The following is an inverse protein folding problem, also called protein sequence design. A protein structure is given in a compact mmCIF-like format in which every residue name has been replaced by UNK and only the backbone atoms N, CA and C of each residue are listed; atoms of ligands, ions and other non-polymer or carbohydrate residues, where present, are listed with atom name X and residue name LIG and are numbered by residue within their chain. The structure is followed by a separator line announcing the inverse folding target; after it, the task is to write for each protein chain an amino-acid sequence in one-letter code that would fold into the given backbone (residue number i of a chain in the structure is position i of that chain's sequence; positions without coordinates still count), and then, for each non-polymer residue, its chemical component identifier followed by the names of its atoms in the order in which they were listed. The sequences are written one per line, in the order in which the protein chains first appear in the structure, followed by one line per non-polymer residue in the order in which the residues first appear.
data_IF_893658381821
#
_entry.id   IF_893658381821
#
_cell.length_a   1.000
_cell.length_b   1.000
_cell.length_c   1.000
_cell.angle_alpha   90.00
_cell.angle_beta   90.00
_cell.angle_gamma   90.00
#
_symmetry.space_group_name_H-M   'P 1'
#
loop_
_entity.id
_entity.type
_entity.pdbx_description
1 polymer ?
#
# COMPACT_ATOMS: atom_id res chain seq x y z
N UNK A 1 13.49 -7.39 -19.25
CA UNK A 1 12.98 -6.62 -18.57
C UNK A 1 12.43 -6.16 -17.18
N UNK A 2 11.31 -7.27 -17.20
CA UNK A 2 10.82 -7.62 -15.58
C UNK A 2 11.49 -8.13 -14.72
N UNK A 3 12.98 -9.00 -15.20
CA UNK A 3 13.82 -9.22 -13.91
C UNK A 3 14.85 -8.24 -13.38
N UNK A 4 14.97 -7.01 -14.31
CA UNK A 4 15.47 -6.02 -14.19
C UNK A 4 14.57 -5.22 -13.11
N UNK A 5 13.54 -5.02 -13.19
CA UNK A 5 12.62 -3.97 -12.55
C UNK A 5 12.50 -4.94 -11.43
N UNK A 6 12.25 -6.24 -11.18
CA UNK A 6 12.46 -6.84 -9.96
C UNK A 6 13.47 -6.83 -9.09
N UNK A 7 14.71 -6.86 -9.71
CA UNK A 7 16.17 -7.03 -8.87
C UNK A 7 15.92 -5.79 -8.76
N UNK A 8 16.01 -4.37 -9.13
CA UNK A 8 15.92 -3.12 -8.70
C UNK A 8 15.29 -2.92 -7.59
N UNK A 9 13.76 -3.30 -7.68
CA UNK A 9 13.32 -3.01 -6.25
C UNK A 9 13.61 -3.96 -5.34
N UNK A 10 14.20 -4.85 -5.24
CA UNK A 10 14.49 -6.02 -4.59
C UNK A 10 15.88 -5.12 -3.76
N UNK A 11 17.08 -4.35 -4.55
CA UNK A 11 18.00 -3.67 -3.95
C UNK A 11 17.63 -3.02 -3.06
N UNK A 12 16.33 -2.19 -3.70
CA UNK A 12 16.20 -0.89 -3.33
C UNK A 12 14.98 -0.69 -2.11
N UNK A 13 14.35 -2.31 -1.82
CA UNK A 13 13.65 -2.31 -0.86
C UNK A 13 14.29 -3.10 0.38
N UNK A 14 15.16 -3.50 0.28
CA UNK A 14 16.02 -4.28 1.41
C UNK A 14 16.30 -3.93 2.74
N UNK A 15 15.84 -4.62 3.54
CA UNK A 15 15.52 -4.39 5.20
C UNK A 15 14.88 -3.85 5.55
N UNK A 16 13.23 -3.50 4.71
CA UNK A 16 12.16 -2.88 5.06
C UNK A 16 10.82 -3.48 5.33
N UNK A 17 10.74 -3.73 6.32
CA UNK A 17 9.64 -4.48 6.80
C UNK A 17 7.79 -4.36 6.46
N UNK A 18 7.79 -2.99 6.40
CA UNK A 18 6.64 -2.88 6.20
C UNK A 18 6.06 -2.57 4.80
N UNK A 19 6.76 -2.14 4.32
CA UNK A 19 7.14 -1.28 2.88
C UNK A 19 8.04 -2.09 1.58
N UNK A 20 8.36 -3.51 2.14
CA UNK A 20 9.75 -3.92 1.52
C UNK A 20 9.25 -4.87 0.29
N UNK A 21 10.08 -5.24 -0.35
CA UNK A 21 9.71 -6.38 -1.65
C UNK A 21 8.46 -7.16 -0.92
N UNK A 22 8.00 -7.51 -0.47
CA UNK A 22 7.03 -8.43 -0.72
C UNK A 22 5.97 -7.87 -0.46
N UNK A 23 5.54 -6.37 -0.27
CA UNK A 23 4.65 -5.34 -0.29
C UNK A 23 4.45 -5.26 -1.60
N UNK A 24 5.29 -4.57 -2.44
CA UNK A 24 4.98 -4.63 -3.88
C UNK A 24 4.40 -6.19 -4.45
N UNK A 25 5.08 -7.19 -3.86
CA UNK A 25 4.67 -8.38 -4.56
C UNK A 25 2.95 -8.70 -4.58
N UNK A 26 2.84 -8.52 -2.76
CA UNK A 26 1.64 -8.72 -2.86
C UNK A 26 0.38 -7.70 -3.25
N UNK A 27 0.83 -6.06 -3.48
CA UNK A 27 0.20 -4.98 -4.51
C UNK A 27 -0.09 -5.90 -5.80
N UNK A 28 1.50 -6.21 -6.46
CA UNK A 28 0.93 -7.02 -7.92
C UNK A 28 -0.29 -7.66 -8.15
N UNK A 29 0.41 -8.90 -6.61
CA UNK A 29 -0.62 -10.12 -7.09
C UNK A 29 -2.25 -9.91 -7.18
N UNK A 30 -2.47 -8.95 -6.08
CA UNK A 30 -3.33 -8.05 -5.54
C UNK A 30 -4.32 -7.69 -6.66
N UNK A 31 -3.47 -6.46 -7.46
CA UNK A 31 -3.87 -5.58 -8.41
C UNK A 31 -4.20 -6.28 -9.77
N UNK A 32 -3.72 -7.43 -10.11
CA UNK A 32 -4.16 -8.38 -11.12
C UNK A 32 -5.19 -9.54 -10.89
N UNK A 33 -5.90 -9.09 -9.88
CA UNK A 33 -7.10 -9.80 -9.74
C UNK A 33 -8.12 -8.68 -9.69
N UNK A 34 -8.28 -7.28 -9.99
CA UNK A 34 -8.93 -6.32 -9.86
C UNK A 34 -9.59 -6.35 -11.24
N UNK A 35 -8.92 -6.51 -12.12
CA UNK A 35 -9.64 -6.44 -13.33
C UNK A 35 -9.06 -7.30 -14.06
N UNK A 36 -9.72 -7.78 -15.73
CA UNK A 36 -9.54 -8.93 -16.54
C UNK A 36 -8.60 -8.57 -17.65
N UNK A 37 -8.78 -6.73 -17.97
CA UNK A 37 -7.91 -6.67 -19.30
C UNK A 37 -7.08 -5.53 -18.79
N UNK A 38 -5.94 -5.44 -19.09
CA UNK A 38 -5.04 -4.46 -18.48
C UNK A 38 -3.39 -4.89 -19.17
N UNK A 39 -2.78 -3.56 -19.56
CA UNK A 39 -1.24 -3.64 -20.01
C UNK A 39 -0.35 -4.18 -18.26
N UNK A 40 -0.42 -5.52 -18.79
CA UNK A 40 0.66 -6.15 -17.43
C UNK A 40 1.88 -5.86 -17.14
N UNK A 41 2.62 -5.30 -18.33
CA UNK A 41 4.37 -4.66 -18.60
C UNK A 41 4.08 -3.19 -17.49
N UNK A 42 3.00 -2.66 -17.69
CA UNK A 42 2.69 -1.37 -17.28
C UNK A 42 2.42 -1.46 -15.72
N UNK A 43 1.31 -2.28 -15.73
CA UNK A 43 1.19 -2.70 -14.02
C UNK A 43 2.23 -3.31 -13.34
N UNK A 44 2.71 -3.98 -13.90
CA UNK A 44 4.17 -4.66 -13.29
C UNK A 44 5.24 -3.49 -12.75
N UNK A 45 5.43 -2.64 -13.64
CA UNK A 45 6.77 -1.99 -13.87
C UNK A 45 6.08 -0.65 -12.11
N UNK A 46 4.81 -0.31 -12.53
CA UNK A 46 4.75 0.57 -11.46
C UNK A 46 4.32 -0.33 -10.36
N UNK A 47 3.94 -1.32 -10.08
CA UNK A 47 3.60 -1.92 -8.80
C UNK A 47 5.14 -2.38 -8.13
N UNK A 48 6.29 -2.92 -8.83
CA UNK A 48 7.08 -2.96 -7.84
C UNK A 48 7.88 -1.38 -7.75
N UNK A 49 8.02 -0.72 -8.59
CA UNK A 49 9.01 0.91 -8.61
C UNK A 49 7.75 1.84 -7.75
N UNK A 50 6.57 1.58 -7.16
CA UNK A 50 5.89 2.75 -6.16
C UNK A 50 6.24 3.01 -4.92
N UNK A 51 7.24 2.37 -4.25
CA UNK A 51 7.49 2.58 -3.21
C UNK A 51 9.46 2.32 -2.93
N UNK A 52 9.68 2.12 -3.84
CA UNK A 52 11.37 2.13 -4.00
C UNK A 52 12.32 3.41 -2.99
N UNK A 53 11.22 4.48 -2.91
CA UNK A 53 11.79 5.82 -1.93
C UNK A 53 10.72 6.08 -0.68
N UNK A 54 11.42 5.74 0.27
CA UNK A 54 10.24 6.17 1.25
C UNK A 54 10.62 7.46 2.15
N UNK A 55 11.39 8.06 1.47
CA UNK A 55 10.97 9.49 1.90
C UNK A 55 10.26 10.52 1.46
N UNK A 56 9.72 11.14 2.08
CA UNK A 56 8.45 11.95 1.86
C UNK A 56 8.51 13.33 1.05
N UNK A 57 7.85 13.84 -0.06
CA UNK A 57 7.13 12.91 -0.80
C UNK A 57 7.66 11.99 -1.29
N UNK A 58 6.87 10.47 -1.16
CA UNK A 58 7.60 9.16 -1.40
C UNK A 58 7.42 9.10 -2.82
N UNK A 59 6.15 9.14 -3.32
CA UNK A 59 5.33 8.92 -4.53
C UNK A 59 6.28 9.76 -5.37
N UNK A 60 7.01 10.98 -5.30
CA UNK A 60 7.11 11.78 -6.51
C UNK A 60 8.84 11.33 -6.28
N UNK A 61 9.49 11.18 -5.25
CA UNK A 61 11.14 10.65 -5.43
C UNK A 61 10.76 9.24 -6.12
N UNK A 62 9.82 8.69 -5.84
CA UNK A 62 9.47 6.72 -6.37
C UNK A 62 9.30 7.08 -8.13
N UNK A 63 8.71 8.29 -8.20
CA UNK A 63 8.03 8.23 -9.87
C UNK A 63 9.54 8.84 -10.68
N UNK A 64 10.51 10.07 -10.43
CA UNK A 64 11.43 10.36 -10.56
C UNK A 64 12.82 9.08 -10.46
N UNK A 65 12.65 8.47 -9.68
CA UNK A 65 13.68 7.41 -9.18
C UNK A 65 13.42 6.28 -10.63
N UNK A 66 12.50 5.84 -10.79
CA UNK A 66 11.38 5.14 -11.16
C UNK A 66 12.28 5.32 -13.35
N UNK A 67 12.41 6.08 -13.65
CA UNK A 67 12.08 6.92 -14.90
C UNK A 67 13.81 6.34 -15.40
N UNK A 68 14.70 6.28 -14.83
CA UNK A 68 15.78 5.98 -14.91
C UNK A 68 15.88 4.61 -14.92
N UNK A 69 15.73 3.58 -14.40
CA UNK A 69 15.51 2.29 -14.59
C UNK A 69 14.46 1.69 -15.74
N UNK A 70 13.46 2.75 -16.03
CA UNK A 70 12.65 2.05 -17.33
C UNK A 70 13.20 2.45 -18.39
N UNK A 71 14.05 3.41 -18.86
CA UNK A 71 14.78 3.80 -19.85
C UNK A 71 15.90 2.50 -20.33
N UNK A 72 16.44 2.00 -18.90
CA UNK A 72 17.79 1.10 -19.40
C UNK A 72 16.68 -0.07 -19.33
N UNK A 73 15.11 -0.45 -18.95
CA UNK A 73 15.04 -1.52 -19.58
C UNK A 73 14.15 -1.43 -21.32
N UNK A 74 14.29 -0.50 -21.72
CA UNK A 74 13.62 -0.08 -23.22
C UNK A 74 12.31 0.18 -22.76
N UNK A 75 11.62 0.51 -21.44
CA UNK A 75 10.60 1.30 -21.67
C UNK A 75 10.20 2.74 -23.45
N UNK A 76 9.33 2.79 -23.92
CA UNK A 76 8.91 3.48 -24.37
C UNK A 76 8.66 4.95 -23.60
N UNK A 77 8.92 6.59 -23.79
CA UNK A 77 8.60 7.29 -23.36
C UNK A 77 7.32 7.85 -22.98
N UNK A 78 6.58 7.44 -23.96
CA UNK A 78 4.94 7.24 -23.16
C UNK A 78 4.66 6.56 -22.34
N UNK A 79 5.23 5.49 -22.50
CA UNK A 79 4.84 4.43 -20.81
C UNK A 79 5.14 4.17 -19.94
N UNK A 80 6.79 5.31 -19.98
CA UNK A 80 7.57 5.45 -18.78
C UNK A 80 6.40 6.93 -18.09
N UNK A 81 6.00 7.53 -18.89
CA UNK A 81 4.70 8.55 -18.44
C UNK A 81 3.68 8.17 -17.81
N UNK A 82 3.19 6.88 -18.12
CA UNK A 82 1.90 6.36 -17.55
C UNK A 82 2.57 5.38 -16.38
N UNK A 83 3.65 4.92 -16.04
CA UNK A 83 4.60 4.04 -15.04
C UNK A 83 4.40 5.18 -13.92
N UNK A 84 5.09 6.63 -14.06
CA UNK A 84 5.28 7.61 -13.13
C UNK A 84 3.78 8.15 -12.79
N UNK A 85 2.43 8.33 -13.74
CA UNK A 85 1.80 8.70 -13.48
C UNK A 85 0.99 7.80 -12.49
N UNK A 86 0.93 6.60 -12.79
CA UNK A 86 0.24 5.68 -11.69
C UNK A 86 1.31 5.41 -10.32
N UNK A 87 2.32 5.65 -10.32
CA UNK A 87 3.26 5.97 -9.12
C UNK A 87 2.66 7.04 -8.13
N UNK A 88 2.57 8.60 -8.87
CA UNK A 88 2.08 9.30 -8.58
C UNK A 88 0.91 9.00 -7.93
N UNK A 89 -0.02 8.87 -8.52
CA UNK A 89 -1.69 8.78 -8.30
C UNK A 89 -1.95 7.50 -7.18
N UNK A 90 -0.81 6.76 -6.58
CA UNK A 90 -1.19 5.53 -5.59
C UNK A 90 -1.54 5.54 -4.51
N UNK A 91 -1.33 6.44 -3.63
CA UNK A 91 -1.67 7.48 -2.39
C UNK A 91 -3.17 6.99 -2.23
N UNK A 92 -3.64 6.89 -0.70
CA UNK A 92 -4.84 7.22 -0.81
C UNK A 92 -5.81 8.35 -0.86
N UNK A 93 -4.84 9.59 -1.14
CA UNK A 93 -5.56 10.89 -1.57
C UNK A 93 -5.72 11.18 -3.26
N UNK A 94 -4.83 10.10 -4.22
CA UNK A 94 -4.41 10.51 -5.42
C UNK A 94 -5.51 9.97 -6.12
N UNK A 95 -5.49 10.80 -7.43
CA UNK A 95 -6.94 10.65 -8.33
C UNK A 95 -6.16 10.05 -9.47
N UNK A 96 -5.95 8.71 -9.31
CA UNK A 96 -5.73 7.45 -11.04
C UNK A 96 -6.69 8.19 -11.96
N UNK A 97 -6.03 8.29 -13.48
CA UNK A 97 -6.92 8.63 -14.43
C UNK A 97 -7.18 7.21 -14.91
N UNK A 98 -6.53 6.12 -14.71
CA UNK A 98 -6.53 5.13 -15.75
C UNK A 98 -6.88 3.61 -15.22
N UNK A 99 -7.17 2.54 -16.11
CA UNK A 99 -7.11 1.40 -15.45
C UNK A 99 -6.33 0.93 -14.13
N UNK A 100 -4.58 0.58 -14.93
CA UNK A 100 -3.81 0.09 -14.44
C UNK A 100 -3.30 1.33 -13.01
N UNK A 101 -3.34 2.44 -13.39
CA UNK A 101 -3.44 3.13 -11.99
C UNK A 101 -4.53 3.22 -10.50
N UNK A 102 -5.77 3.22 -11.12
CA UNK A 102 -6.40 2.70 -10.78
C UNK A 102 -6.38 1.30 -9.69
N UNK A 103 -5.74 0.43 -10.56
CA UNK A 103 -5.77 -1.17 -9.95
C UNK A 103 -4.09 -0.78 -8.92
N UNK A 104 -3.11 -0.56 -8.96
CA UNK A 104 -2.15 -0.19 -8.12
C UNK A 104 -2.47 0.62 -7.04
N UNK A 105 -3.17 1.86 -7.60
CA UNK A 105 -4.07 2.84 -6.10
C UNK A 105 -4.87 1.67 -5.06
N UNK A 106 -5.89 1.12 -5.92
CA UNK A 106 -6.69 0.32 -4.78
C UNK A 106 -5.95 -0.94 -4.34
N UNK A 107 -5.51 -1.55 -4.98
CA UNK A 107 -3.99 -3.10 -4.99
C UNK A 107 -3.30 -2.17 -3.34
N UNK A 108 -2.58 -0.98 -2.73
CA UNK A 108 -2.34 -0.70 -2.25
C UNK A 108 -2.89 -0.65 -1.10
N UNK A 109 -3.64 -0.05 -0.89
CA UNK A 109 -5.04 0.38 -0.45
C UNK A 109 -5.45 -0.83 0.47
N UNK A 110 -5.84 -2.19 -0.46
CA UNK A 110 -6.10 -3.53 0.23
C UNK A 110 -4.90 -3.98 0.71
N UNK A 111 -3.79 -4.12 0.56
CA UNK A 111 -2.19 -4.09 1.62
C UNK A 111 -2.04 -3.43 2.69
N UNK A 112 -2.98 -2.52 3.22
CA UNK A 112 -3.28 -1.96 4.38
C UNK A 112 -4.58 -2.21 4.54
N UNK A 113 -5.27 -3.29 4.59
CA UNK A 113 -6.70 -3.81 5.05
C UNK A 113 -6.15 -5.63 5.74
N UNK A 114 -7.37 -6.09 6.80
CA UNK A 114 -7.18 -7.47 7.22
C UNK A 114 -5.48 -7.12 7.91
N UNK A 115 -5.28 -8.61 8.11
CA UNK A 115 -4.17 -8.79 9.15
C UNK A 115 -2.99 -8.49 8.82
N UNK A 116 -2.81 -8.66 7.79
CA UNK A 116 -1.80 -7.78 6.89
C UNK A 116 -1.76 -6.40 7.19
N UNK A 117 -1.87 -5.80 6.94
CA UNK A 117 -2.74 -4.49 7.47
C UNK A 117 -2.72 -3.74 8.47
N UNK A 118 -3.62 -4.52 9.47
CA UNK A 118 -2.79 -4.23 11.33
C UNK A 118 -1.67 -4.70 11.54
N UNK A 119 -0.56 -5.20 10.98
CA UNK A 119 0.61 -5.55 11.62
C UNK A 119 1.51 -4.43 10.60
N UNK A 120 1.49 -4.40 9.51
CA UNK A 120 2.01 -2.78 9.07
C UNK A 120 1.89 -1.69 9.12
N UNK A 121 0.86 -1.17 9.71
CA UNK A 121 -0.05 -0.21 10.10
C UNK A 121 0.94 0.55 11.50
N UNK A 122 0.59 -1.30 12.04
CA UNK A 122 0.97 -1.19 14.14
C UNK A 122 2.52 -0.72 13.82
N UNK A 123 3.60 -1.40 12.66
CA UNK A 123 4.81 -1.02 12.45
C UNK A 123 4.92 0.25 12.20
N UNK A 124 4.04 1.12 11.33
CA UNK A 124 4.18 2.19 10.50
C UNK A 124 3.97 3.21 11.59
N UNK A 125 2.79 3.31 12.66
CA UNK A 125 2.39 4.05 13.64
C UNK A 125 3.89 4.13 14.52
N UNK A 126 4.12 3.38 14.64
CA UNK A 126 5.98 3.41 15.81
C UNK A 126 7.06 3.90 15.07
N UNK A 127 7.20 3.33 13.58
CA UNK A 127 8.39 4.19 13.15
C UNK A 127 8.15 5.26 11.91
N UNK A 128 6.89 5.64 11.91
CA UNK A 128 7.03 6.62 10.82
C UNK A 128 5.43 7.77 11.77
N UNK A 129 4.92 7.50 12.07
CA UNK A 129 3.79 8.38 12.90
C UNK A 129 4.29 8.90 14.66
N UNK A 130 5.84 8.02 15.27
CA UNK A 130 6.25 8.32 16.48
C UNK A 130 4.92 7.99 17.66
N UNK A 131 3.89 7.00 17.14
CA UNK A 131 3.10 6.26 18.22
C UNK A 131 3.57 5.61 19.84
N UNK A 132 3.51 6.17 20.67
CA UNK A 132 3.96 6.07 21.51
C UNK A 132 3.08 4.95 23.11
N UNK A 133 1.97 4.64 22.78
CA UNK A 133 1.52 3.62 23.37
C UNK A 133 0.50 2.52 22.09
N UNK A 134 0.26 1.54 22.62
CA UNK A 134 -1.14 0.64 22.49
C UNK A 134 -2.18 1.60 21.55
N UNK A 135 -2.95 2.08 22.71
CA UNK A 135 -3.92 2.60 21.78
C UNK A 135 -3.74 3.76 21.49
N UNK A 136 -2.33 4.77 21.00
CA UNK A 136 -2.54 5.65 19.82
C UNK A 136 -2.45 4.62 18.73
N UNK A 137 -1.57 3.01 18.57
CA UNK A 137 -1.67 2.57 17.35
C UNK A 137 -2.75 2.41 16.83
N UNK A 138 -3.84 1.84 17.79
CA UNK A 138 -4.70 1.59 17.38
C UNK A 138 -6.02 2.63 16.79
N UNK A 139 -5.91 4.10 17.21
CA UNK A 139 -6.43 5.03 17.01
C UNK A 139 -5.93 5.38 15.45
N UNK A 140 -4.61 5.21 15.33
CA UNK A 140 -4.24 5.23 13.57
C UNK A 140 -4.55 3.98 12.93
N UNK A 141 -4.62 2.98 13.53
CA UNK A 141 -5.46 2.11 12.39
C UNK A 141 -6.57 2.04 12.42
N UNK A 142 -7.86 2.60 13.02
CA UNK A 142 -8.87 2.95 12.82
C UNK A 142 -9.21 3.48 11.93
N UNK A 143 -8.54 4.91 12.14
CA UNK A 143 -8.30 6.22 10.99
C UNK A 143 -8.18 5.69 9.69
N UNK A 144 -7.31 5.07 9.73
CA UNK A 144 -6.52 4.47 7.85
C UNK A 144 -7.70 3.76 7.67
N UNK A 145 -8.26 2.38 8.39
CA UNK A 145 -9.19 1.73 7.91
C UNK A 145 -10.29 2.35 7.23
N UNK A 146 -11.03 3.69 8.05
CA UNK A 146 -12.06 4.09 7.65
C UNK A 146 -11.97 4.73 6.27
N UNK A 147 -11.19 5.36 6.56
CA UNK A 147 -10.34 6.54 5.01
C UNK A 147 -10.42 5.58 3.95
N UNK A 148 -9.70 3.84 3.74
CA UNK A 148 -9.38 3.32 3.05
C UNK A 148 -10.55 3.04 2.43
N UNK A 149 -11.90 2.57 3.15
CA UNK A 149 -13.26 2.29 2.65
C UNK A 149 -13.75 3.19 1.58
N UNK A 150 -13.28 4.35 1.79
CA UNK A 150 -14.21 5.17 0.80
C UNK A 150 -12.83 6.10 -0.10
N UNK A 151 -12.05 5.33 -0.16
CA UNK A 151 -11.07 5.71 -1.24
C UNK A 151 -11.01 4.25 -2.33
N UNK A 152 -11.64 3.23 -1.90
CA UNK A 152 -11.55 2.13 -3.47
C UNK A 152 -12.20 2.34 -4.55
N UNK A 153 -11.67 2.57 -5.40
CA UNK A 153 -12.48 3.04 -6.59
C UNK A 153 -12.99 1.82 -7.68
N UNK A 154 -12.61 0.86 -7.89
CA UNK A 154 -12.98 -0.72 -8.23
C UNK A 154 -13.77 -1.27 -7.61
N UNK A 155 -14.97 -1.88 -8.29
CA UNK A 155 -15.78 -2.89 -7.49
C UNK A 155 -15.62 -3.57 -7.16
N UNK A 156 -14.59 -4.53 -7.91
CA UNK A 156 -13.88 -5.55 -7.23
C UNK A 156 -12.73 -5.58 -5.71
N UNK A 157 -12.44 -4.18 -5.90
CA UNK A 157 -11.35 -3.99 -4.65
C UNK A 157 -12.64 -3.75 -3.37
N UNK A 158 -13.73 -3.16 -3.91
CA UNK A 158 -14.51 -2.71 -2.87
C UNK A 158 -14.71 -3.88 -2.16
N UNK A 159 -15.12 -4.81 -2.58
CA UNK A 159 -15.75 -6.92 -2.71
C UNK A 159 -14.27 -7.18 -1.88
N UNK A 160 -13.65 -7.02 -2.32
CA UNK A 160 -12.56 -7.75 -1.68
C UNK A 160 -11.77 -7.30 -0.35
N UNK A 161 -11.85 -5.48 -0.19
CA UNK A 161 -12.25 -5.05 0.84
C UNK A 161 -13.12 -5.14 2.68
N UNK A 162 -14.27 -5.70 2.17
CA UNK A 162 -15.47 -6.24 3.29
C UNK A 162 -15.02 -6.83 4.01
N UNK A 163 -14.78 -8.28 3.64
CA UNK A 163 -14.25 -9.21 4.19
C UNK A 163 -13.26 -8.94 4.98
N UNK A 164 -12.20 -8.37 4.83
CA UNK A 164 -10.71 -7.42 5.28
C UNK A 164 -10.96 -6.75 6.64
N UNK A 165 -11.99 -5.48 6.17
CA UNK A 165 -12.26 -4.79 7.01
C UNK A 165 -12.99 -5.36 8.23
N UNK A 166 -14.20 -6.21 8.13
CA UNK A 166 -14.77 -7.04 9.05
C UNK A 166 -14.06 -7.46 10.06
N UNK A 167 -13.20 -8.33 9.57
CA UNK A 167 -11.71 -8.88 10.33
C UNK A 167 -11.28 -7.53 11.40
N UNK A 168 -10.53 -6.76 10.68
CA UNK A 168 -9.89 -5.28 11.26
C UNK A 168 -11.11 -4.96 12.66
N UNK A 169 -12.10 -4.89 11.94
CA UNK A 169 -13.16 -4.77 13.39
C UNK A 169 -13.09 -5.61 14.21
N UNK A 170 -13.04 -6.21 14.12
CA UNK A 170 -13.20 -7.98 15.43
C UNK A 170 -11.91 -7.91 16.16
N UNK A 171 -10.75 -7.75 15.38
CA UNK A 171 -9.63 -7.90 15.77
C UNK A 171 -9.04 -6.38 16.80
N UNK A 172 -9.62 -5.22 16.50
CA UNK A 172 -9.45 -3.96 17.00
C UNK A 172 -10.17 -3.79 18.11
N UNK A 173 -11.59 -4.58 18.08
CA UNK A 173 -12.40 -4.26 18.78
C UNK A 173 -12.04 -5.36 20.36
N UNK A 174 -11.14 -6.48 19.98
CA UNK A 174 -10.75 -7.59 20.67
C UNK A 174 -9.44 -6.81 21.71
N UNK A 175 -8.48 -6.15 20.64
CA UNK A 175 -7.33 -5.01 21.65
C UNK A 175 -7.83 -4.11 22.03
N UNK A 176 -9.38 -3.60 22.30
CA UNK A 176 -9.44 -2.69 22.91
C UNK A 176 -9.73 -3.19 24.07
N UNK A 177 -10.63 -4.09 24.49
CA UNK A 177 -11.07 -4.83 25.15
C UNK A 177 -10.02 -5.58 25.78
N UNK A 178 -8.30 -5.79 25.64
CA UNK A 178 -7.12 -5.97 26.19
C UNK A 178 -6.70 -4.92 27.03
N UNK A 179 -6.65 -4.10 26.39
CA UNK A 179 -6.39 -3.15 26.58
C UNK A 179 -6.86 -1.83 28.08
N UNK A 180 -8.02 -2.40 28.33
CA UNK A 180 -9.40 -2.05 29.01
C UNK A 180 -8.78 -2.15 30.37
N UNK A 181 -7.92 -1.74 31.37
CA UNK A 181 -7.81 -2.19 32.60
C UNK A 181 -8.84 -1.93 33.55
N UNK A 182 -8.57 -2.92 34.48
CA UNK A 182 -9.78 -3.25 35.47
C UNK A 182 -9.61 -2.12 35.83
N UNK A 183 -11.13 -1.56 36.25
CA UNK A 183 -11.41 -0.24 37.67
C UNK A 183 -10.71 -0.45 38.62
N UNK A 184 -9.79 -0.07 38.85
CA UNK A 184 -8.85 -0.07 40.23
C UNK A 184 -10.13 -0.20 41.40
N UNK A 185 -10.04 -0.62 41.84
CA UNK A 185 -11.04 -1.23 43.21
C UNK A 185 -10.29 -0.35 44.50
N UNK A 186 -10.16 1.11 44.20
CA UNK A 186 -10.14 2.10 45.08
C UNK A 186 -11.09 2.20 46.16
N UNK A 187 -10.94 0.84 47.22
CA UNK A 187 -11.80 0.62 48.16
C UNK A 187 -11.25 1.73 49.48
#
# INVERSE_FOLDING_TARGET
MKHKILQYAKDMTAGRLARGFDHCNRVYHTAKQLEDEYDDELLYAATYLHDIILAEPHQLQSAEKAEAVLHEVGFTPGKIELVKEAILSHIPEGEPSFKEAMMLHDADILDSLGMVGITRLAVGAFFWKGAKSLSGVLDLINEYKDRAKSRLLLPRSRKLAEEKIEFMERALKQLEKELALPESDEG
#
